data_IF_296959948198
#
_entry.id   IF_296959948198
#
_cell.length_a   1.000
_cell.length_b   1.000
_cell.length_c   1.000
_cell.angle_alpha   90.00
_cell.angle_beta   90.00
_cell.angle_gamma   90.00
#
_symmetry.space_group_name_H-M   'P 1'
#
loop_
_entity.id
_entity.type
_entity.pdbx_description
1 polymer ?
#
# COMPACT_ATOMS: atom_id res chain seq x y z
N UNK A 1 -30.85 29.84 -14.50
CA UNK A 1 -31.22 29.84 -13.06
C UNK A 1 -29.93 29.18 -12.39
N UNK A 2 -28.49 29.84 -11.43
CA UNK A 2 -28.44 28.51 -11.39
C UNK A 2 -28.10 28.64 -10.04
N UNK A 3 -28.58 27.38 -9.40
CA UNK A 3 -28.76 27.32 -7.80
C UNK A 3 -27.26 27.06 -7.26
N UNK A 4 -26.45 27.55 -6.70
CA UNK A 4 -25.20 27.30 -5.53
C UNK A 4 -25.69 27.09 -4.45
N UNK A 5 -24.86 25.66 -4.18
CA UNK A 5 -25.48 25.22 -3.06
C UNK A 5 -24.01 25.70 -2.14
N UNK A 6 -24.24 25.91 -0.57
CA UNK A 6 -23.55 26.30 0.15
C UNK A 6 -22.58 24.66 0.30
N UNK A 7 -20.98 24.66 0.40
CA UNK A 7 -20.88 23.32 0.98
C UNK A 7 -20.36 23.98 2.59
N UNK A 8 -20.74 22.51 3.09
CA UNK A 8 -21.36 22.56 4.59
C UNK A 8 -19.27 22.26 5.01
N UNK A 9 -18.47 22.93 5.61
CA UNK A 9 -17.18 22.68 6.33
C UNK A 9 -17.38 22.07 7.55
N UNK A 10 -17.73 20.65 7.75
CA UNK A 10 -17.66 20.20 9.29
C UNK A 10 -16.02 20.56 9.90
N UNK A 11 -16.01 21.65 10.86
CA UNK A 11 -14.95 21.57 11.61
C UNK A 11 -15.01 20.21 12.68
N UNK A 12 -14.34 19.86 12.88
CA UNK A 12 -13.96 18.34 13.69
C UNK A 12 -12.40 19.31 14.73
N UNK A 13 -13.48 20.00 15.44
CA UNK A 13 -12.23 20.20 17.07
C UNK A 13 -12.40 19.26 17.73
N UNK A 14 -10.93 18.75 17.64
CA UNK A 14 -9.69 18.07 18.25
C UNK A 14 -9.76 18.29 20.16
N UNK A 15 -10.89 18.02 20.80
CA UNK A 15 -10.85 18.11 22.05
C UNK A 15 -10.09 17.14 22.63
N UNK A 16 -8.59 17.55 23.15
CA UNK A 16 -8.17 17.21 23.46
C UNK A 16 -8.23 16.58 25.17
N UNK A 17 -8.46 15.17 25.57
CA UNK A 17 -8.93 14.79 26.81
C UNK A 17 -7.69 15.47 27.74
N UNK A 18 -8.01 16.40 28.85
CA UNK A 18 -7.65 16.64 29.38
C UNK A 18 -6.80 15.56 30.87
N UNK A 19 -5.84 15.13 30.43
CA UNK A 19 -5.44 14.10 31.98
C UNK A 19 -5.53 14.81 33.07
N UNK A 20 -6.37 14.43 33.54
CA UNK A 20 -6.18 14.49 35.12
C UNK A 20 -5.30 14.01 35.76
N UNK A 21 -4.61 15.09 36.43
CA UNK A 21 -3.50 14.98 37.29
C UNK A 21 -3.68 14.88 38.62
N UNK A 22 -3.52 13.33 38.63
CA UNK A 22 -3.84 12.18 40.09
C UNK A 22 -2.26 12.98 40.42
N UNK A 23 -2.18 13.84 41.74
CA UNK A 23 -0.91 14.24 42.12
C UNK A 23 -1.08 12.70 43.14
N UNK A 24 0.62 12.24 43.07
CA UNK A 24 0.81 11.35 43.76
C UNK A 24 1.69 11.79 44.76
N UNK A 25 1.10 10.43 45.76
CA UNK A 25 1.45 11.31 47.32
C UNK A 25 3.40 11.40 47.38
N UNK A 26 3.68 12.03 48.44
CA UNK A 26 5.03 12.14 48.59
C UNK A 26 5.55 10.76 49.50
N UNK A 27 5.96 9.64 48.34
CA UNK A 27 6.50 8.53 48.94
C UNK A 27 7.97 8.41 48.81
N UNK A 28 8.88 8.78 50.04
CA UNK A 28 10.03 8.50 50.77
C UNK A 28 11.37 8.46 49.46
N UNK A 29 12.02 9.97 49.39
CA UNK A 29 12.76 10.24 48.92
C UNK A 29 14.25 10.04 49.37
N UNK A 30 14.95 8.87 49.46
CA UNK A 30 16.15 8.10 49.56
C UNK A 30 16.96 7.07 49.46
N UNK A 31 16.63 7.06 47.96
CA UNK A 31 16.72 5.97 46.91
C UNK A 31 17.49 6.51 45.82
N UNK A 32 17.10 7.39 45.22
CA UNK A 32 17.18 8.07 44.12
C UNK A 32 18.51 8.46 43.37
N UNK A 33 19.67 9.01 44.89
CA UNK A 33 20.79 9.65 44.27
C UNK A 33 22.24 8.71 43.56
N UNK A 34 21.57 7.06 44.57
CA UNK A 34 22.16 6.04 43.90
C UNK A 34 22.22 5.69 42.24
N UNK A 35 20.99 5.64 41.57
CA UNK A 35 20.94 5.35 40.39
C UNK A 35 21.17 6.84 39.41
N UNK A 36 21.21 8.16 39.65
CA UNK A 36 21.34 9.51 38.80
C UNK A 36 23.08 8.75 38.09
N UNK A 37 23.87 8.21 39.37
CA UNK A 37 25.60 8.56 39.45
C UNK A 37 25.65 6.95 38.28
N UNK A 38 24.58 6.37 38.01
CA UNK A 38 24.83 4.83 37.38
C UNK A 38 24.54 5.10 36.21
N UNK A 39 23.66 6.36 36.23
CA UNK A 39 22.79 6.38 34.51
C UNK A 39 23.75 7.62 33.98
N UNK A 40 24.65 8.24 34.72
CA UNK A 40 25.57 9.13 34.69
C UNK A 40 27.12 8.83 33.85
N UNK A 41 27.22 7.42 34.73
CA UNK A 41 28.14 6.65 33.79
C UNK A 41 27.36 6.01 32.66
N UNK A 42 26.56 5.33 32.39
CA UNK A 42 26.17 4.63 31.24
C UNK A 42 25.88 5.37 30.13
N UNK A 43 25.49 7.48 30.40
CA UNK A 43 25.37 8.23 29.46
C UNK A 43 26.20 8.81 29.14
N UNK A 44 27.61 8.66 29.41
CA UNK A 44 29.35 9.01 29.25
C UNK A 44 29.47 7.83 28.39
N UNK A 45 29.16 6.83 28.34
CA UNK A 45 29.52 5.28 27.36
C UNK A 45 28.99 5.64 26.34
N UNK A 46 27.79 5.97 26.66
CA UNK A 46 26.96 5.99 25.30
C UNK A 46 27.50 7.39 24.78
N UNK A 47 27.82 8.62 25.26
CA UNK A 47 28.72 9.44 24.42
C UNK A 47 29.75 9.68 24.15
N UNK A 48 30.41 8.64 24.69
CA UNK A 48 32.02 7.91 24.03
C UNK A 48 31.67 7.18 22.71
N UNK A 49 30.66 6.63 22.89
CA UNK A 49 30.28 5.64 21.57
C UNK A 49 29.93 6.23 20.43
N UNK A 50 29.03 7.07 20.58
CA UNK A 50 28.48 8.29 19.98
C UNK A 50 29.98 9.18 19.09
N UNK A 51 30.58 9.43 19.91
CA UNK A 51 32.08 10.30 19.84
C UNK A 51 32.98 9.15 18.60
N UNK A 52 33.10 7.94 19.03
CA UNK A 52 33.42 7.15 17.91
C UNK A 52 33.23 6.72 16.38
N UNK A 53 31.93 7.06 16.44
CA UNK A 53 30.46 6.92 15.41
C UNK A 53 30.50 8.15 14.48
N UNK A 54 30.75 9.30 15.12
CA UNK A 54 31.09 10.73 14.47
C UNK A 54 31.89 10.79 13.24
N UNK A 55 32.75 9.73 13.48
CA UNK A 55 33.43 10.27 11.81
C UNK A 55 32.61 9.67 10.29
N UNK A 56 32.21 8.87 11.38
CA UNK A 56 30.67 7.40 9.76
C UNK A 56 29.60 8.61 9.84
N UNK A 57 29.17 9.88 10.55
CA UNK A 57 28.25 10.56 10.24
C UNK A 57 28.30 11.24 8.96
N UNK A 58 27.55 11.55 7.82
CA UNK A 58 27.23 11.86 6.85
C UNK A 58 27.10 13.43 7.28
N UNK A 59 28.11 14.10 6.56
CA UNK A 59 28.73 15.37 6.23
C UNK A 59 28.26 15.95 4.83
N UNK A 60 28.28 16.86 4.67
CA UNK A 60 27.86 17.55 2.93
C UNK A 60 29.41 17.57 2.36
N UNK A 61 30.29 17.44 3.14
CA UNK A 61 31.51 16.69 2.23
C UNK A 61 31.58 15.10 1.58
N UNK A 62 31.18 14.17 2.59
CA UNK A 62 30.81 12.97 2.00
C UNK A 62 29.40 12.23 1.72
N UNK A 63 28.37 13.50 1.48
CA UNK A 63 27.33 13.00 1.34
C UNK A 63 27.29 12.62 0.04
N UNK A 64 27.86 12.93 -1.50
CA UNK A 64 27.84 12.23 -2.75
C UNK A 64 28.12 10.87 -2.66
N UNK A 65 29.47 10.75 -2.06
CA UNK A 65 30.63 9.19 -2.01
C UNK A 65 29.14 8.46 -1.25
N UNK A 66 28.92 8.81 -0.19
CA UNK A 66 27.79 7.67 0.49
C UNK A 66 26.29 7.46 -0.05
N UNK A 67 26.07 8.22 -1.02
CA UNK A 67 24.79 7.79 -1.95
C UNK A 67 25.31 7.10 -2.89
N UNK A 68 26.40 6.94 -3.61
CA UNK A 68 26.88 6.66 -4.50
C UNK A 68 27.31 4.80 -4.23
N UNK A 69 27.63 4.82 -2.87
CA UNK A 69 28.17 3.68 -2.02
C UNK A 69 26.69 2.85 -1.62
N UNK A 70 25.62 3.58 -1.01
CA UNK A 70 24.38 2.77 -0.76
C UNK A 70 23.85 2.21 -1.72
N UNK A 71 23.71 2.99 -2.96
CA UNK A 71 23.00 2.41 -4.27
C UNK A 71 23.68 1.33 -4.69
N UNK A 72 25.24 1.76 -4.80
CA UNK A 72 26.11 0.21 -5.44
C UNK A 72 25.48 -0.81 -4.20
N UNK A 73 25.90 -0.46 -3.17
CA UNK A 73 25.87 -2.09 -2.52
C UNK A 73 24.26 -2.77 -2.83
N UNK A 74 23.11 -2.12 -2.81
CA UNK A 74 21.68 -2.53 -3.50
C UNK A 74 21.83 -3.37 -4.37
N UNK A 75 22.42 -2.91 -5.44
CA UNK A 75 22.85 -3.85 -6.47
C UNK A 75 23.54 -5.19 -6.34
N UNK A 76 24.46 -5.18 -5.21
CA UNK A 76 24.98 -6.43 -5.21
C UNK A 76 24.18 -7.61 -4.46
N UNK A 77 23.36 -7.29 -3.24
CA UNK A 77 22.65 -7.62 -2.16
C UNK A 77 21.39 -8.21 -2.90
N UNK A 78 20.56 -6.87 -3.95
CA UNK A 78 19.17 -7.94 -4.90
C UNK A 78 19.72 -8.69 -6.00
N UNK A 79 21.33 -8.18 -6.44
CA UNK A 79 21.57 -9.58 -7.59
C UNK A 79 22.22 -11.04 -7.04
N UNK A 80 22.79 -10.93 -5.77
CA UNK A 80 22.62 -12.18 -5.01
C UNK A 80 21.38 -13.13 -4.81
N UNK A 81 20.27 -12.61 -4.14
CA UNK A 81 19.16 -13.06 -4.19
C UNK A 81 17.86 -13.04 -5.13
N UNK A 82 18.67 -12.47 -6.34
CA UNK A 82 17.72 -12.68 -7.67
C UNK A 82 18.19 -13.07 -8.98
N UNK A 83 19.60 -13.34 -8.50
CA UNK A 83 20.21 -14.47 -9.47
C UNK A 83 19.74 -16.41 -9.92
N UNK A 84 18.57 -16.17 -9.61
CA UNK A 84 17.99 -17.37 -10.13
C UNK A 84 18.33 -17.37 -11.79
N UNK A 85 19.40 -17.95 -12.19
CA UNK A 85 19.60 -17.88 -13.83
C UNK A 85 18.62 -18.15 -14.33
N UNK A 86 17.83 -17.26 -14.86
CA UNK A 86 16.86 -16.72 -16.03
C UNK A 86 17.89 -17.41 -16.92
N UNK A 87 17.91 -18.44 -17.56
CA UNK A 87 18.51 -19.16 -18.84
C UNK A 87 17.52 -18.44 -19.91
N UNK A 88 18.19 -17.46 -21.22
CA UNK A 88 17.82 -17.57 -22.26
C UNK A 88 16.37 -17.84 -22.89
N UNK A 89 16.38 -19.05 -22.68
CA UNK A 89 15.34 -19.94 -23.10
C UNK A 89 14.10 -19.98 -22.64
N UNK A 90 13.92 -19.57 -20.91
CA UNK A 90 12.93 -19.41 -20.29
C UNK A 90 12.30 -17.75 -20.37
N UNK A 91 12.87 -16.80 -20.60
CA UNK A 91 12.13 -16.10 -21.00
C UNK A 91 11.11 -16.02 -22.31
N UNK A 92 12.08 -16.73 -23.38
CA UNK A 92 11.35 -16.72 -24.71
C UNK A 92 9.85 -17.56 -24.56
N UNK A 93 9.73 -18.47 -23.49
CA UNK A 93 8.56 -19.60 -23.54
C UNK A 93 7.63 -18.35 -22.58
N UNK A 94 8.15 -17.55 -21.75
CA UNK A 94 7.75 -16.62 -21.09
C UNK A 94 6.95 -15.76 -22.04
N UNK A 95 7.69 -15.30 -22.78
CA UNK A 95 6.96 -14.18 -24.05
C UNK A 95 5.63 -15.14 -24.71
N UNK A 96 6.10 -16.20 -25.40
CA UNK A 96 4.92 -16.78 -25.88
C UNK A 96 3.71 -17.22 -24.93
N UNK A 97 3.90 -16.93 -23.64
CA UNK A 97 2.91 -17.49 -23.17
C UNK A 97 1.81 -16.32 -22.81
N UNK A 98 2.99 -14.91 -22.69
CA UNK A 98 1.92 -13.43 -22.48
C UNK A 98 1.39 -13.12 -23.62
N UNK A 99 2.24 -14.02 -25.03
CA UNK A 99 1.53 -13.22 -26.36
C UNK A 99 -0.36 -13.76 -26.63
N UNK A 100 -0.13 -15.26 -25.54
CA UNK A 100 -1.11 -16.02 -25.82
C UNK A 100 -2.34 -15.36 -24.54
N UNK A 101 -2.15 -14.82 -23.65
CA UNK A 101 -2.95 -14.32 -22.66
C UNK A 101 -3.49 -12.93 -23.47
N UNK A 102 -5.00 -13.19 -23.06
CA UNK A 102 -5.85 -11.56 -23.53
C UNK A 102 -5.33 -10.52 -22.59
N UNK A 103 -5.35 -9.62 -23.59
CA UNK A 103 -4.84 -8.04 -23.16
C UNK A 103 -5.59 -7.50 -21.79
N UNK A 104 -6.44 -7.84 -21.21
CA UNK A 104 -7.59 -8.15 -20.15
C UNK A 104 -6.82 -8.44 -18.61
N UNK A 105 -6.04 -9.20 -18.69
CA UNK A 105 -5.21 -10.00 -17.49
C UNK A 105 -4.19 -9.02 -17.03
N UNK A 106 -4.10 -8.03 -16.49
CA UNK A 106 -3.03 -6.58 -16.48
C UNK A 106 -1.96 -7.33 -15.57
N UNK A 107 -0.88 -6.56 -16.03
CA UNK A 107 0.71 -7.16 -15.96
C UNK A 107 0.82 -6.91 -14.03
N UNK A 108 0.06 -6.66 -13.35
CA UNK A 108 0.41 -6.73 -12.21
C UNK A 108 -0.15 -7.56 -11.55
N UNK A 109 -0.98 -8.72 -12.22
CA UNK A 109 -1.37 -9.80 -11.09
C UNK A 109 -0.66 -10.85 -10.94
N UNK A 110 0.32 -10.85 -11.67
CA UNK A 110 1.95 -12.24 -11.48
C UNK A 110 2.51 -11.59 -10.76
N UNK A 111 2.87 -10.28 -11.05
CA UNK A 111 4.14 -9.81 -9.54
C UNK A 111 3.39 -9.56 -8.07
N UNK A 112 2.06 -9.93 -8.20
CA UNK A 112 1.39 -10.14 -6.76
C UNK A 112 1.42 -11.15 -5.67
N UNK A 113 1.54 -11.97 -6.76
CA UNK A 113 1.83 -13.46 -6.35
C UNK A 113 3.17 -13.86 -6.05
N UNK A 114 4.45 -13.46 -6.62
CA UNK A 114 5.62 -13.78 -6.62
C UNK A 114 6.21 -12.64 -4.78
N UNK A 115 5.94 -11.78 -4.75
CA UNK A 115 6.08 -11.13 -3.78
C UNK A 115 5.36 -10.86 -2.56
N UNK A 116 4.76 -11.79 -1.92
CA UNK A 116 3.38 -12.70 -1.16
C UNK A 116 4.84 -13.41 0.05
N UNK A 117 6.35 -13.79 -0.27
CA UNK A 117 7.01 -14.55 0.15
C UNK A 117 7.92 -14.35 0.93
N UNK A 118 8.40 -12.88 0.43
CA UNK A 118 9.91 -12.10 1.76
C UNK A 118 8.98 -10.89 3.06
N UNK A 119 8.82 -11.60 4.25
CA UNK A 119 8.65 -11.45 5.33
C UNK A 119 9.57 -10.49 5.76
N UNK A 120 9.19 -9.03 5.05
CA UNK A 120 9.56 -7.46 6.10
C UNK A 120 8.78 -7.31 7.09
N UNK A 121 9.25 -7.85 8.58
CA UNK A 121 8.44 -7.86 9.68
C UNK A 121 8.15 -6.30 10.06
N UNK A 122 6.98 -5.56 9.52
CA UNK A 122 6.34 -4.32 9.97
C UNK A 122 5.12 -5.19 10.55
N UNK A 123 5.26 -5.46 11.78
CA UNK A 123 3.82 -5.60 12.55
C UNK A 123 3.02 -4.64 12.81
N UNK A 124 2.40 -4.08 11.64
CA UNK A 124 1.19 -3.59 11.31
C UNK A 124 0.23 -4.49 11.15
N UNK A 125 -0.69 -5.04 12.36
CA UNK A 125 -1.55 -5.69 12.26
C UNK A 125 -2.87 -5.42 11.95
N UNK A 126 -3.10 -3.90 11.52
CA UNK A 126 -4.45 -3.56 11.69
C UNK A 126 -4.85 -2.33 10.30
N UNK A 127 -3.15 -2.55 9.33
CA UNK A 127 -3.20 -1.82 8.31
C UNK A 127 -4.05 -2.59 7.03
N UNK A 128 -3.75 -4.24 7.56
CA UNK A 128 -3.57 -5.18 6.72
C UNK A 128 -5.07 -5.41 6.45
N UNK A 129 -6.18 -5.29 7.22
CA UNK A 129 -7.73 -5.42 7.25
C UNK A 129 -8.45 -4.04 6.39
N UNK A 130 -7.74 -3.27 6.03
CA UNK A 130 -7.94 -2.13 4.84
C UNK A 130 -7.83 -2.56 3.68
N UNK A 131 -6.91 -3.24 3.43
CA UNK A 131 -6.38 -3.86 1.96
C UNK A 131 -6.94 -4.46 1.19
N UNK A 132 -7.31 -5.74 2.33
CA UNK A 132 -8.45 -6.78 1.69
C UNK A 132 -10.34 -5.62 1.49
N UNK A 133 -10.19 -4.88 2.16
CA UNK A 133 -11.38 -4.43 2.31
C UNK A 133 -11.14 -3.52 1.06
N UNK A 134 -10.31 -2.62 0.32
CA UNK A 134 -10.16 -2.33 -0.88
C UNK A 134 -10.51 -2.64 -1.62
N UNK A 135 -9.47 -3.91 -2.15
CA UNK A 135 -9.56 -4.57 -3.20
C UNK A 135 -11.25 -4.98 -3.48
N UNK A 136 -11.61 -5.86 -1.90
CA UNK A 136 -13.24 -6.20 -2.58
C UNK A 136 -14.71 -5.11 -2.70
N UNK A 137 -14.21 -3.82 -2.48
CA UNK A 137 -14.92 -2.77 -2.58
C UNK A 137 -14.59 -2.24 -4.55
N UNK A 138 -13.13 -2.50 -4.43
CA UNK A 138 -12.89 -2.37 -5.99
C UNK A 138 -13.98 -3.22 -6.98
N UNK A 139 -13.29 -4.34 -6.53
CA UNK A 139 -14.10 -5.61 -7.52
C UNK A 139 -15.49 -5.59 -7.38
N UNK A 140 -16.35 -4.96 -6.82
CA UNK A 140 -17.57 -4.66 -6.01
C UNK A 140 -18.30 -3.62 -7.01
N UNK A 141 -17.34 -2.88 -7.02
CA UNK A 141 -17.37 -1.01 -8.03
C UNK A 141 -17.37 -1.40 -9.36
N UNK A 142 -16.07 -2.23 -9.88
CA UNK A 142 -16.14 -2.72 -11.22
C UNK A 142 -16.91 -3.48 -12.05
N UNK A 143 -17.93 -4.69 -10.90
CA UNK A 143 -18.96 -5.52 -11.60
C UNK A 143 -20.73 -4.59 -11.32
N UNK A 144 -20.44 -3.36 -10.62
CA UNK A 144 -21.91 -2.82 -10.38
C UNK A 144 -21.96 -3.38 -9.33
N UNK A 145 -21.79 -4.12 -8.40
CA UNK A 145 -22.54 -4.92 -7.29
C UNK A 145 -21.78 -4.29 -5.97
N UNK A 146 -22.83 -3.99 -5.20
CA UNK A 146 -22.72 -3.41 -3.52
C UNK A 146 -21.50 -4.22 -2.88
N UNK A 147 -21.67 -3.62 -1.20
CA UNK A 147 -20.84 -4.27 -1.21
C UNK A 147 -21.40 -5.71 0.09
N UNK A 148 -22.41 -6.15 -0.67
CA UNK A 148 -22.73 -7.39 -0.45
C UNK A 148 -22.36 -8.51 -1.48
N UNK A 149 -21.57 -7.87 -2.67
CA UNK A 149 -21.89 -8.68 -3.66
C UNK A 149 -22.87 -9.33 -4.90
N UNK A 150 -24.31 -8.48 -4.29
CA UNK A 150 -25.06 -8.56 -4.99
C UNK A 150 -24.97 -7.68 -6.18
N UNK A 151 -25.48 -8.19 -7.52
CA UNK A 151 -25.42 -7.04 -8.50
C UNK A 151 -26.60 -5.57 -8.52
N UNK A 152 -26.24 -4.68 -8.46
CA UNK A 152 -27.25 -4.11 -8.38
C UNK A 152 -28.56 -4.10 -9.56
N UNK A 153 -29.46 -3.92 -9.31
CA UNK A 153 -30.53 -4.25 -9.71
C UNK A 153 -30.58 -3.37 -11.02
N UNK A 154 -30.03 -1.90 -11.24
CA UNK A 154 -29.72 -0.99 -12.12
C UNK A 154 -29.14 -1.45 -13.91
N UNK A 155 -27.49 -2.31 -13.18
CA UNK A 155 -27.22 -2.81 -14.22
C UNK A 155 -28.20 -4.82 -14.31
N UNK A 156 -29.14 -5.09 -14.14
CA UNK A 156 -29.51 -6.05 -14.27
C UNK A 156 -30.92 -5.33 -14.99
N UNK A 157 -31.32 -4.30 -15.26
CA UNK A 157 -32.30 -3.47 -16.32
C UNK A 157 -31.73 -2.86 -17.40
N UNK A 158 -30.53 -2.48 -17.64
CA UNK A 158 -29.52 -2.78 -18.49
C UNK A 158 -29.61 -3.50 -19.51
N UNK A 159 -28.80 -4.25 -19.11
CA UNK A 159 -28.65 -5.64 -20.06
C UNK A 159 -30.31 -6.17 -20.39
N UNK A 160 -31.25 -6.14 -19.48
CA UNK A 160 -33.21 -6.58 -20.34
C UNK A 160 -33.09 -5.91 -21.33
N UNK A 161 -32.51 -4.29 -21.13
CA UNK A 161 -33.16 -3.39 -22.05
C UNK A 161 -32.04 -3.31 -23.08
N UNK A 162 -30.89 -3.62 -23.28
CA UNK A 162 -30.23 -3.79 -24.68
C UNK A 162 -30.75 -5.32 -25.26
N UNK A 163 -30.80 -6.19 -24.77
CA UNK A 163 -31.34 -7.55 -25.47
C UNK A 163 -32.52 -7.05 -26.20
N UNK A 164 -34.01 -6.40 -25.47
CA UNK A 164 -34.68 -6.09 -26.47
C UNK A 164 -34.29 -5.38 -27.02
N UNK A 165 -33.15 -4.17 -27.28
CA UNK A 165 -32.68 -3.45 -28.62
C UNK A 165 -32.06 -4.66 -29.67
N UNK A 166 -31.54 -5.47 -29.21
CA UNK A 166 -30.71 -6.53 -29.74
C UNK A 166 -31.87 -7.47 -30.88
N UNK A 167 -32.53 -7.98 -29.97
CA UNK A 167 -33.99 -8.70 -30.95
C UNK A 167 -34.90 -7.53 -31.29
N UNK A 168 -35.24 -6.43 -31.46
CA UNK A 168 -35.82 -5.81 -32.13
C UNK A 168 -34.94 -5.27 -33.34
N UNK A 169 -33.87 -5.02 -33.57
CA UNK A 169 -33.04 -4.92 -34.60
C UNK A 169 -32.71 -5.64 -35.48
N UNK A 170 -32.74 -7.07 -35.35
CA UNK A 170 -32.97 -8.25 -35.46
C UNK A 170 -34.01 -8.84 -36.34
N UNK A 171 -35.37 -8.24 -36.04
CA UNK A 171 -36.53 -8.49 -36.60
C UNK A 171 -36.67 -7.54 -37.67
N UNK A 172 -36.17 -6.20 -37.77
CA UNK A 172 -35.95 -5.01 -38.46
C UNK A 172 -35.59 -5.27 -39.71
N UNK A 173 -34.39 -6.39 -39.29
CA UNK A 173 -33.04 -6.01 -40.60
C UNK A 173 -33.97 -7.38 -41.68
N UNK A 174 -34.73 -7.86 -41.30
CA UNK A 174 -35.97 -9.12 -42.34
C UNK A 174 -36.33 -8.65 -43.32
N UNK A 175 -36.69 -7.53 -43.08
CA UNK A 175 -37.90 -6.71 -44.12
C UNK A 175 -37.37 -5.68 -45.25
N UNK A 176 -36.15 -5.99 -44.92
CA UNK A 176 -35.57 -5.31 -46.22
C UNK A 176 -35.23 -5.92 -47.88
N UNK A 177 -35.24 -7.20 -48.13
CA UNK A 177 -35.28 -7.91 -48.99
C UNK A 177 -36.19 -8.65 -50.44
N UNK A 178 -37.27 -7.78 -49.90
CA UNK A 178 -37.95 -7.79 -50.77
C UNK A 178 -38.73 -6.76 -51.40
N UNK A 179 -37.93 -6.13 -52.08
CA UNK A 179 -38.40 -5.16 -53.53
C UNK A 179 -37.38 -5.29 -54.92
#
# INVERSE_FOLDING_TARGET
MSLLHPSKRIYHSLCRPCRQFSSPAPSSSRSKRRNERAQDAERKRHLISLYHRADSFITLENLSSHIDEEFARYKDDVVSATRLEYKGSELATELQAWQQMPRYMSRNAATLSAAQNESFGFNDSDCLKSGVDRHYRLRAALQGADGSMKIGLEAVEEYAQKTKGIQAAMLSSDEGLAK
#
